data_IF_970216311410
#
_entry.id   IF_970216311410
#
_cell.length_a   1.000
_cell.length_b   1.000
_cell.length_c   1.000
_cell.angle_alpha   90.00
_cell.angle_beta   90.00
_cell.angle_gamma   90.00
#
_symmetry.space_group_name_H-M   'P 1'
#
loop_
_entity.id
_entity.type
_entity.pdbx_description
1 polymer ?
#
# COMPACT_ATOMS: atom_id res chain seq x y z
N UNK A 1 -2.04 -3.28 17.03
CA UNK A 1 -1.81 -3.89 16.04
C UNK A 1 -0.55 -3.97 15.62
N UNK A 2 -0.25 -5.12 15.60
CA UNK A 2 1.40 -4.92 14.70
C UNK A 2 1.34 -5.84 13.35
N UNK A 3 1.38 -5.35 12.40
CA UNK A 3 1.51 -5.94 11.40
C UNK A 3 2.64 -6.55 10.22
N UNK A 4 2.37 -6.94 8.91
CA UNK A 4 3.13 -6.90 7.65
C UNK A 4 2.17 -6.43 6.79
N UNK A 5 2.42 -5.22 5.98
CA UNK A 5 1.37 -5.37 4.98
C UNK A 5 1.92 -5.68 3.09
N UNK A 6 1.39 -6.72 3.24
CA UNK A 6 1.84 -7.45 2.00
C UNK A 6 0.84 -7.72 0.35
N UNK A 7 -0.30 -6.89 1.09
CA UNK A 7 -1.00 -6.95 -0.48
C UNK A 7 -1.21 -5.51 -0.62
N UNK A 8 -1.11 -4.70 -0.02
CA UNK A 8 -1.23 -3.25 -0.53
C UNK A 8 -0.81 -2.58 -2.07
N UNK A 9 -0.96 -2.13 -2.94
CA UNK A 9 -0.29 -1.51 -4.09
C UNK A 9 0.22 -0.77 -3.73
N UNK A 10 1.67 -0.85 -3.69
CA UNK A 10 3.06 0.06 -3.38
C UNK A 10 3.77 -0.02 -4.71
N UNK A 11 4.18 1.36 -4.95
CA UNK A 11 5.35 1.14 -5.99
C UNK A 11 6.83 1.19 -5.08
N UNK A 12 7.81 0.10 -6.05
CA UNK A 12 8.61 -0.33 -5.35
C UNK A 12 9.96 0.59 -6.18
N UNK A 13 10.65 1.26 -5.92
CA UNK A 13 11.87 1.75 -7.01
C UNK A 13 12.38 0.45 -7.75
N UNK A 14 12.93 0.51 -8.90
CA UNK A 14 13.54 -0.54 -9.60
C UNK A 14 14.64 -0.12 -9.69
N UNK A 15 15.70 -1.19 -10.11
CA UNK A 15 17.33 -0.90 -10.35
C UNK A 15 16.97 -0.33 -11.67
N UNK A 16 17.80 0.61 -12.42
CA UNK A 16 17.64 1.12 -13.77
C UNK A 16 18.31 0.07 -14.75
N UNK A 17 17.76 0.57 -16.10
CA UNK A 17 18.10 -0.05 -17.42
C UNK A 17 19.61 -0.70 -17.47
N UNK A 18 20.62 -0.42 -16.14
CA UNK A 18 22.04 -0.65 -16.48
C UNK A 18 22.01 -1.97 -15.66
N UNK A 19 20.94 -2.15 -15.07
CA UNK A 19 21.10 -4.06 -14.62
C UNK A 19 20.25 -4.88 -15.65
N UNK A 20 21.39 -5.88 -15.97
CA UNK A 20 21.20 -6.90 -16.32
C UNK A 20 20.50 -8.12 -16.41
N UNK A 21 20.17 -7.51 -14.58
CA UNK A 21 19.09 -9.17 -14.21
C UNK A 21 17.76 -7.94 -14.18
N UNK A 22 17.23 -9.20 -14.84
CA UNK A 22 15.76 -8.96 -15.16
C UNK A 22 14.60 -8.65 -13.61
N UNK A 23 14.23 -7.86 -13.69
CA UNK A 23 13.43 -7.38 -12.56
C UNK A 23 12.13 -8.38 -12.26
N UNK A 24 12.25 -9.05 -11.29
CA UNK A 24 11.25 -10.06 -11.07
C UNK A 24 10.52 -9.06 -9.91
N UNK A 25 9.08 -9.03 -9.78
CA UNK A 25 8.34 -8.65 -8.97
C UNK A 25 8.58 -9.60 -7.27
N UNK A 26 9.57 -9.90 -6.89
CA UNK A 26 10.47 -10.82 -5.62
C UNK A 26 9.51 -9.47 -4.95
N UNK A 27 8.42 -9.72 -4.21
CA UNK A 27 7.71 -9.56 -3.35
C UNK A 27 8.58 -8.20 -2.45
N UNK A 28 7.58 -6.91 -2.59
CA UNK A 28 8.74 -6.03 -2.15
C UNK A 28 9.17 -5.93 -0.54
N UNK A 29 9.96 -4.70 -0.08
CA UNK A 29 10.22 -4.54 1.03
C UNK A 29 8.64 -4.96 2.29
N UNK A 30 8.18 -5.58 2.97
CA UNK A 30 7.13 -5.80 3.56
C UNK A 30 7.50 -4.89 4.53
N UNK A 31 7.19 -3.82 4.99
CA UNK A 31 7.34 -2.89 5.74
C UNK A 31 7.43 -3.19 7.33
N UNK A 32 8.02 -3.62 8.29
CA UNK A 32 6.87 -3.77 9.49
C UNK A 32 6.02 -2.44 10.17
N UNK A 33 5.22 -2.11 10.63
CA UNK A 33 4.33 -1.90 11.01
C UNK A 33 3.78 -1.75 12.19
N UNK A 34 3.48 -0.73 12.90
CA UNK A 34 2.32 -0.80 14.66
C UNK A 34 1.57 0.11 13.84
N UNK A 35 0.43 -0.41 14.25
CA UNK A 35 -0.86 0.51 14.26
C UNK A 35 -1.58 1.10 15.28
N UNK A 36 -1.62 1.99 15.88
CA UNK A 36 -2.38 2.45 16.99
C UNK A 36 -3.51 3.40 16.76
N UNK A 37 -4.69 2.91 17.61
CA UNK A 37 -5.90 3.95 17.07
C UNK A 37 -6.79 3.49 18.01
N UNK A 38 -7.83 4.84 18.28
CA UNK A 38 -8.90 4.94 19.26
C UNK A 38 -10.11 5.15 18.43
N UNK A 39 -11.39 5.37 19.42
CA UNK A 39 -12.57 5.88 18.72
C UNK A 39 -13.11 6.31 19.79
N UNK A 40 -14.01 7.12 19.26
CA UNK A 40 -15.09 7.37 20.04
C UNK A 40 -16.28 8.11 19.77
N UNK A 41 -17.60 7.83 20.57
CA UNK A 41 -19.03 8.13 20.30
C UNK A 41 -19.19 9.18 20.01
N UNK A 42 -19.28 10.20 19.52
CA UNK A 42 -19.43 11.13 19.36
C UNK A 42 -21.11 12.09 20.05
N UNK A 43 -22.19 11.05 19.22
CA UNK A 43 -23.77 11.25 19.52
C UNK A 43 -24.01 9.81 19.34
N UNK A 44 -25.38 10.19 19.23
CA UNK A 44 -26.11 9.04 18.73
C UNK A 44 -25.99 8.79 17.37
N UNK A 45 -25.45 7.53 17.31
CA UNK A 45 -25.28 7.50 15.21
C UNK A 45 -24.09 8.02 14.82
N UNK A 46 -23.24 8.59 15.54
CA UNK A 46 -22.26 9.34 14.97
C UNK A 46 -20.77 8.68 15.53
N UNK A 47 -19.89 8.48 15.42
CA UNK A 47 -18.91 7.47 15.48
C UNK A 47 -17.63 8.35 14.70
N UNK A 48 -16.38 8.96 15.74
CA UNK A 48 -15.29 9.07 14.91
C UNK A 48 -13.78 8.03 15.71
N UNK A 49 -13.20 7.47 14.67
CA UNK A 49 -11.94 6.62 14.80
C UNK A 49 -10.85 8.00 14.20
N UNK A 50 -9.95 7.68 15.19
CA UNK A 50 -8.24 8.33 14.92
C UNK A 50 -7.49 6.64 15.02
N UNK A 51 -6.23 6.92 14.21
CA UNK A 51 -5.30 5.90 13.71
C UNK A 51 -4.54 5.91 13.64
N UNK A 52 -3.09 5.91 13.52
CA UNK A 52 -1.76 6.02 12.98
C UNK A 52 -1.02 4.75 12.78
N UNK A 53 -0.62 4.75 11.69
CA UNK A 53 0.44 3.58 11.00
C UNK A 53 1.78 4.15 11.15
N UNK A 54 2.62 3.59 11.80
CA UNK A 54 4.39 3.98 12.58
C UNK A 54 5.19 2.81 11.26
N UNK A 55 5.88 3.28 10.52
CA UNK A 55 6.81 2.33 10.18
C UNK A 55 8.14 3.14 9.97
N UNK A 56 9.06 2.13 9.35
CA UNK A 56 10.19 2.75 9.65
C UNK A 56 10.56 3.03 8.05
N UNK A 57 11.65 4.16 8.20
CA UNK A 57 13.01 4.46 7.03
C UNK A 57 14.43 4.38 7.22
N UNK A 58 14.95 4.06 6.39
CA UNK A 58 16.21 3.64 6.46
C UNK A 58 16.69 4.97 6.02
N UNK A 59 18.34 5.20 6.95
CA UNK A 59 19.04 6.22 6.47
C UNK A 59 20.57 5.39 6.78
N UNK A 60 21.41 5.81 5.83
CA UNK A 60 22.67 5.16 5.54
C UNK A 60 23.40 6.49 5.09
N UNK A 61 24.94 6.36 6.02
CA UNK A 61 26.03 7.60 5.69
C UNK A 61 27.31 6.68 5.70
N UNK A 62 27.44 7.18 4.44
CA UNK A 62 29.07 6.14 4.64
C UNK A 62 30.03 7.61 4.32
N UNK A 63 31.35 7.44 5.25
CA UNK A 63 32.15 8.25 4.97
C UNK A 63 33.47 7.32 4.74
N UNK A 64 34.28 8.06 3.41
CA UNK A 64 35.04 7.06 3.28
C UNK A 64 36.91 8.08 2.67
N UNK A 65 37.70 7.63 3.45
CA UNK A 65 38.87 8.64 3.46
C UNK A 65 40.12 7.47 2.40
N UNK A 66 40.22 8.26 1.42
CA UNK A 66 40.83 7.83 0.19
C UNK A 66 41.83 8.72 -0.31
N UNK A 67 42.84 8.05 -0.93
CA UNK A 67 44.21 8.53 -0.99
C UNK A 67 44.24 8.80 -3.23
N UNK A 68 44.72 9.48 -3.64
CA UNK A 68 44.54 10.00 -4.96
C UNK A 68 44.71 8.39 -5.68
N UNK A 69 45.42 6.89 -5.61
CA UNK A 69 45.41 6.06 -5.95
C UNK A 69 44.71 5.25 -5.38
N UNK A 70 43.10 5.96 -5.36
CA UNK A 70 42.10 5.03 -5.15
C UNK A 70 41.99 4.05 -4.17
N UNK A 71 43.00 3.83 -2.87
CA UNK A 71 43.07 2.95 -1.71
C UNK A 71 42.53 3.71 -0.73
N UNK A 72 41.20 3.01 -0.23
CA UNK A 72 40.35 4.00 0.70
C UNK A 72 41.00 3.08 2.36
N UNK A 73 41.81 4.10 2.97
CA UNK A 73 42.33 4.02 4.37
C UNK A 73 41.68 3.82 5.43
N UNK A 74 40.24 4.60 5.98
CA UNK A 74 38.83 4.58 6.92
C UNK A 74 37.68 4.78 5.81
N UNK A 75 36.88 3.66 6.23
CA UNK A 75 35.76 3.20 5.86
C UNK A 75 34.67 3.20 7.29
N UNK A 76 33.70 4.22 7.27
CA UNK A 76 32.81 3.87 8.42
C UNK A 76 31.34 3.91 7.79
N UNK A 77 30.30 3.30 8.13
CA UNK A 77 29.00 3.17 7.81
C UNK A 77 28.05 3.17 9.10
N UNK A 78 27.19 4.43 8.64
CA UNK A 78 26.36 4.15 9.54
C UNK A 78 24.99 4.03 9.38
N UNK A 79 23.82 3.53 9.81
CA UNK A 79 22.95 3.07 9.20
C UNK A 79 21.83 3.43 10.30
N UNK A 80 20.78 4.52 10.06
CA UNK A 80 19.72 4.74 11.10
C UNK A 80 18.05 4.35 10.35
N UNK A 81 17.35 4.24 11.71
CA UNK A 81 15.90 3.95 11.33
C UNK A 81 15.40 5.27 12.01
N UNK A 82 14.23 5.49 11.03
CA UNK A 82 13.57 6.30 11.71
C UNK A 82 12.30 6.32 11.54
N UNK A 83 11.24 6.75 12.42
CA UNK A 83 9.65 6.35 12.45
C UNK A 83 9.52 7.10 11.40
N UNK A 84 8.07 6.56 10.57
CA UNK A 84 7.13 7.27 9.42
C UNK A 84 5.89 7.62 9.92
N UNK A 85 5.42 8.15 10.56
CA UNK A 85 3.87 8.17 10.91
C UNK A 85 2.98 8.57 10.15
N UNK A 86 1.83 7.66 10.08
CA UNK A 86 0.69 8.01 8.97
C UNK A 86 -0.65 8.12 9.63
N UNK A 87 -1.17 9.25 9.57
CA UNK A 87 -2.43 9.80 9.90
C UNK A 87 -3.76 9.19 9.39
N UNK A 88 -4.53 8.20 10.01
CA UNK A 88 -5.65 7.84 9.45
C UNK A 88 -7.02 8.51 10.03
N UNK A 89 -7.92 8.89 9.42
CA UNK A 89 -9.03 9.39 10.18
C UNK A 89 -10.20 8.94 9.94
N UNK A 90 -11.27 8.71 10.35
CA UNK A 90 -12.48 7.70 10.05
C UNK A 90 -14.20 8.37 10.68
N UNK A 91 -15.00 8.64 10.15
CA UNK A 91 -16.16 8.61 10.49
C UNK A 91 -17.34 7.72 9.94
N UNK A 92 -18.32 7.48 11.01
CA UNK A 92 -19.15 6.45 10.74
C UNK A 92 -20.93 6.57 11.06
N UNK A 93 -21.44 7.32 10.41
CA UNK A 93 -22.86 7.64 10.56
C UNK A 93 -24.15 6.23 10.32
N UNK A 94 -24.24 6.15 11.45
CA UNK A 94 -25.23 5.33 11.98
C UNK A 94 -26.58 6.14 11.60
N UNK A 95 -27.41 5.45 10.54
CA UNK A 95 -28.70 6.52 9.90
C UNK A 95 -29.74 5.71 10.95
N UNK A 96 -29.69 4.52 11.57
CA UNK A 96 -30.29 3.96 11.90
C UNK A 96 -30.87 4.95 13.72
N UNK A 97 -30.21 5.03 14.34
CA UNK A 97 -29.51 5.71 15.41
C UNK A 97 -30.07 7.19 15.31
N UNK A 98 -29.44 7.66 14.37
CA UNK A 98 -29.60 8.78 13.55
C UNK A 98 -31.33 9.70 13.93
N UNK A 99 -32.23 8.84 13.04
CA UNK A 99 -33.34 9.15 12.68
C UNK A 99 -34.45 8.36 12.99
N UNK A 100 -34.56 6.68 13.05
CA UNK A 100 -35.44 5.98 13.30
C UNK A 100 -36.01 5.74 15.37
N UNK A 101 -35.15 6.09 15.80
CA UNK A 101 -35.76 6.26 17.06
C UNK A 101 -35.38 4.53 17.65
N UNK A 102 -37.12 4.28 18.62
CA UNK A 102 -37.10 3.61 18.96
C UNK A 102 -38.03 2.35 18.06
N UNK A 103 -38.24 3.30 16.91
CA UNK A 103 -39.23 2.55 15.90
C UNK A 103 -38.25 2.23 14.84
N UNK A 104 -39.21 1.02 13.55
CA UNK A 104 -38.72 0.54 12.19
C UNK A 104 -38.67 1.68 11.79
N UNK A 105 -38.02 2.53 10.72
CA UNK A 105 -38.18 3.52 9.65
C UNK A 105 -37.43 2.70 8.31
N UNK A 106 -37.58 4.09 7.21
CA UNK A 106 -36.74 3.45 5.90
C UNK A 106 -34.96 3.69 6.63
N UNK A 107 -34.40 4.06 7.54
CA UNK A 107 -32.79 4.58 7.53
C UNK A 107 -32.67 3.36 8.22
N UNK A 108 -33.68 2.17 8.83
CA UNK A 108 -33.16 0.98 9.52
C UNK A 108 -32.12 0.41 8.82
N UNK A 109 -31.08 -0.23 8.91
CA UNK A 109 -29.69 -0.96 9.06
C UNK A 109 -28.71 -0.13 7.84
N UNK A 110 -29.16 1.31 7.62
CA UNK A 110 -27.61 1.76 6.88
C UNK A 110 -26.96 2.63 7.61
N UNK A 111 -25.73 2.59 6.80
CA UNK A 111 -24.19 3.41 7.87
C UNK A 111 -23.84 3.74 6.68
N UNK A 112 -23.39 4.62 7.21
CA UNK A 112 -22.11 5.22 6.02
C UNK A 112 -20.98 5.60 6.75
N UNK A 113 -19.85 5.74 5.89
CA UNK A 113 -18.16 5.78 6.67
C UNK A 113 -17.76 6.37 5.58
N UNK A 114 -16.65 7.82 6.22
CA UNK A 114 -16.22 8.69 5.11
C UNK A 114 -14.61 7.90 6.19
N UNK A 115 -13.69 7.82 5.44
CA UNK A 115 -12.48 7.57 6.02
C UNK A 115 -11.40 8.55 4.91
N UNK A 116 -10.36 9.02 5.98
CA UNK A 116 -8.57 9.29 5.15
C UNK A 116 -7.81 8.79 6.31
N UNK A 117 -6.88 8.59 5.06
CA UNK A 117 -5.65 8.46 5.26
C UNK A 117 -4.40 8.79 4.45
N UNK A 118 -3.80 9.27 5.12
CA UNK A 118 -2.54 10.25 4.73
C UNK A 118 -1.56 9.49 3.99
N UNK A 119 -0.60 10.29 2.39
CA UNK A 119 0.21 9.40 2.13
C UNK A 119 1.33 8.56 3.25
N UNK A 120 2.15 7.67 2.35
CA UNK A 120 3.72 7.14 3.31
C UNK A 120 4.35 6.96 2.05
N UNK A 121 5.37 7.23 2.20
CA UNK A 121 6.64 6.62 1.16
C UNK A 121 8.07 6.08 2.62
N UNK A 122 8.61 5.20 1.89
CA UNK A 122 9.44 4.64 2.26
C UNK A 122 10.67 5.49 1.54
N UNK A 123 11.52 6.11 1.74
CA UNK A 123 12.81 6.86 1.18
C UNK A 123 14.16 6.28 1.64
N UNK A 124 15.18 6.03 1.00
CA UNK A 124 15.91 5.57 0.96
C UNK A 124 17.51 6.54 1.01
N UNK A 125 18.22 7.17 2.14
CA UNK A 125 19.14 8.33 1.50
C UNK A 125 20.58 7.48 2.67
N UNK A 126 21.39 7.87 1.02
CA UNK A 126 22.43 7.32 1.20
C UNK A 126 24.00 8.20 1.10
N UNK A 127 24.00 9.35 1.91
CA UNK A 127 24.72 9.75 1.80
C UNK A 127 26.43 9.58 1.76
N UNK A 128 27.66 9.86 0.87
CA UNK A 128 28.85 9.34 0.88
C UNK A 128 29.61 10.55 1.46
N UNK A 129 30.46 10.35 2.15
CA UNK A 129 31.17 11.79 2.01
C UNK A 129 32.53 10.81 1.92
N UNK A 130 33.70 11.78 0.74
CA UNK A 130 34.79 11.21 0.42
C UNK A 130 35.91 12.27 0.76
N UNK A 131 37.09 12.24 1.44
CA UNK A 131 38.03 13.03 1.85
C UNK A 131 39.24 12.43 1.24
N UNK A 132 39.88 13.31 0.30
CA UNK A 132 41.07 12.91 -0.48
C UNK A 132 42.08 13.75 0.12
N UNK A 133 43.21 13.72 1.25
CA UNK A 133 44.01 14.45 1.74
C UNK A 133 44.66 15.03 0.80
N UNK A 134 44.98 16.25 0.73
CA UNK A 134 45.59 17.15 -0.36
C UNK A 134 44.51 17.98 -1.01
N UNK A 135 43.88 17.21 -1.28
CA UNK A 135 43.00 17.13 -2.25
C UNK A 135 41.55 18.08 -2.60
N UNK A 136 41.06 16.81 -1.60
CA UNK A 136 39.66 17.47 -0.79
C UNK A 136 39.42 17.32 0.73
N UNK A 137 40.03 18.31 1.48
CA UNK A 137 40.32 18.22 2.71
C UNK A 137 38.97 17.95 3.58
N UNK A 138 39.03 17.61 4.60
CA UNK A 138 37.93 17.64 5.79
C UNK A 138 37.79 19.26 5.77
N UNK A 139 35.88 18.93 5.31
CA UNK A 139 35.04 18.04 5.96
C UNK A 139 34.97 16.79 4.41
N UNK A 140 35.59 17.15 3.70
CA UNK A 140 35.33 16.12 2.19
C UNK A 140 34.11 16.95 1.35
N UNK A 141 34.12 15.76 0.28
CA UNK A 141 32.91 15.69 -0.73
C UNK A 141 31.70 14.93 -0.36
N UNK A 142 30.56 15.60 -0.14
CA UNK A 142 29.08 15.04 0.29
C UNK A 142 28.70 14.80 -1.34
N UNK A 143 28.42 12.98 -1.43
CA UNK A 143 27.49 12.79 -2.55
C UNK A 143 26.34 12.29 -1.54
N UNK A 144 25.21 13.12 -1.34
CA UNK A 144 24.11 12.13 -1.26
C UNK A 144 22.80 11.97 -2.15
N UNK A 145 22.62 10.05 -2.01
CA UNK A 145 21.53 9.76 -2.99
C UNK A 145 20.13 8.96 -2.30
N UNK A 146 19.10 10.02 -2.71
CA UNK A 146 17.91 9.92 -2.11
C UNK A 146 17.21 8.75 -3.14
N UNK A 147 16.66 7.66 -3.11
CA UNK A 147 15.52 7.05 -3.71
C UNK A 147 14.28 6.55 -2.83
N UNK A 148 13.38 6.56 -3.97
CA UNK A 148 11.84 6.25 -3.29
C UNK A 148 12.40 4.65 -3.56
N UNK A 149 11.99 4.14 -2.16
CA UNK A 149 11.83 2.76 -2.11
C UNK A 149 10.40 1.78 -2.25
N UNK A 150 9.07 2.91 -1.73
CA UNK A 150 7.83 2.50 -1.81
C UNK A 150 7.18 3.53 -1.78
N UNK A 151 5.90 4.16 -2.27
CA UNK A 151 5.00 4.76 -1.75
C UNK A 151 3.99 4.13 -2.10
N UNK A 152 2.62 4.84 -0.87
CA UNK A 152 1.56 4.67 -0.79
C UNK A 152 0.81 5.63 -0.40
N UNK A 153 -0.31 6.16 -2.05
CA UNK A 153 -0.72 7.29 -2.03
C UNK A 153 -1.97 7.69 -0.66
N UNK A 154 -1.73 8.89 -0.59
CA UNK A 154 -3.11 9.76 0.11
C UNK A 154 -4.32 8.93 -0.42
N UNK A 155 -5.27 8.26 0.61
CA UNK A 155 -6.41 8.04 0.26
C UNK A 155 -7.79 8.57 0.97
N UNK A 156 -8.94 9.14 0.40
CA UNK A 156 -10.68 9.18 0.74
C UNK A 156 -10.95 8.20 0.36
N UNK A 157 -12.00 7.68 1.43
CA UNK A 157 -12.79 6.64 1.01
C UNK A 157 -14.40 6.95 1.58
N UNK A 158 -15.42 6.90 0.90
CA UNK A 158 -16.78 6.62 0.92
C UNK A 158 -17.27 5.17 0.90
N UNK A 159 -18.00 4.97 1.47
CA UNK A 159 -18.67 3.74 1.96
C UNK A 159 -20.10 3.82 2.40
N UNK A 160 -20.70 3.21 1.69
CA UNK A 160 -22.15 2.94 2.81
C UNK A 160 -21.97 1.50 2.79
N UNK A 161 -23.42 1.05 3.56
CA UNK A 161 -23.83 -0.23 3.65
C UNK A 161 -25.06 -0.55 3.80
N UNK A 162 -26.02 -1.23 3.62
CA UNK A 162 -27.15 -1.19 4.21
C UNK A 162 -27.13 -3.02 5.01
N UNK A 163 -27.38 -3.10 6.29
CA UNK A 163 -27.70 -4.82 6.62
C UNK A 163 -29.24 -5.00 7.01
N UNK A 164 -28.96 -6.12 7.11
CA UNK A 164 -30.52 -6.78 7.94
C UNK A 164 -29.53 -8.24 9.08
N UNK A 165 -30.25 -8.89 9.57
CA UNK A 165 -30.00 -9.80 10.47
C UNK A 165 -29.17 -10.77 10.18
N UNK A 166 -29.49 -11.16 8.27
CA UNK A 166 -28.87 -12.36 7.51
C UNK A 166 -27.91 -11.64 6.69
N UNK A 167 -27.95 -10.44 6.05
CA UNK A 167 -27.55 -10.36 5.42
C UNK A 167 -26.99 -8.85 5.31
N UNK A 168 -25.51 -8.31 4.74
CA UNK A 168 -25.32 -7.30 4.35
C UNK A 168 -24.38 -6.79 3.40
N UNK A 169 -24.89 -5.42 2.03
CA UNK A 169 -23.95 -4.97 0.81
C UNK A 169 -23.67 -3.94 1.61
N UNK A 170 -22.40 -3.56 1.05
CA UNK A 170 -21.90 -2.33 0.74
C UNK A 170 -21.13 -2.12 -0.39
N UNK A 171 -21.08 -0.98 -0.40
CA UNK A 171 -20.61 -0.21 -2.15
C UNK A 171 -19.18 0.99 -1.02
N UNK A 172 -17.90 0.81 -1.25
CA UNK A 172 -17.34 2.11 -1.62
C UNK A 172 -16.67 2.34 -2.62
N UNK A 173 -16.41 3.53 -2.13
CA UNK A 173 -16.07 4.52 -3.94
C UNK A 173 -14.10 4.63 -2.85
N UNK A 174 -13.04 4.34 -3.33
CA UNK A 174 -11.96 5.24 -3.02
C UNK A 174 -11.08 5.84 -3.99
N UNK A 175 -10.75 7.06 -3.66
CA UNK A 175 -10.00 8.12 -4.63
C UNK A 175 -8.48 7.93 -4.06
N UNK A 176 -7.49 7.76 -4.70
CA UNK A 176 -6.17 7.59 -4.72
C UNK A 176 -5.35 8.02 -5.38
N UNK A 177 -4.27 9.12 -4.62
CA UNK A 177 -3.78 10.62 -5.05
C UNK A 177 -2.06 9.82 -5.25
N UNK A 178 -2.03 9.16 -6.43
CA UNK A 178 -1.00 8.81 -7.44
C UNK A 178 -0.31 9.63 -7.51
N UNK A 179 -0.92 11.02 -8.39
CA UNK A 179 -0.25 12.58 -8.85
C UNK A 179 1.04 12.72 -7.91
N UNK A 180 0.59 12.51 -6.81
CA UNK A 180 1.52 13.42 -5.37
C UNK A 180 2.91 12.74 -5.63
N UNK A 181 3.20 11.62 -6.02
CA UNK A 181 4.30 10.59 -6.26
C UNK A 181 4.84 11.44 -7.38
N UNK A 182 4.74 12.31 -8.83
CA UNK A 182 5.15 12.31 -9.71
C UNK A 182 6.30 14.00 -8.73
N UNK A 183 5.94 14.87 -7.84
CA UNK A 183 6.69 15.60 -7.46
C UNK A 183 8.02 15.03 -6.28
N UNK A 184 7.46 13.87 -5.85
CA UNK A 184 8.66 12.73 -4.96
C UNK A 184 9.99 11.95 -6.12
N UNK A 185 9.47 12.22 -7.50
CA UNK A 185 9.90 11.60 -8.04
C UNK A 185 11.05 12.66 -8.71
N UNK A 186 10.35 13.50 -9.05
CA UNK A 186 10.87 14.64 -9.81
C UNK A 186 12.11 15.32 -8.49
N UNK A 187 11.93 15.22 -7.35
CA UNK A 187 12.92 15.49 -6.10
C UNK A 187 14.12 14.51 -5.76
N UNK A 188 13.97 13.44 -6.44
CA UNK A 188 14.41 12.22 -6.39
C UNK A 188 15.46 12.86 -7.04
N UNK A 189 16.88 12.17 -6.57
CA UNK A 189 18.38 12.05 -7.42
C UNK A 189 18.89 11.07 -8.32
N UNK A 190 17.56 9.77 -8.09
CA UNK A 190 18.14 9.01 -8.97
C UNK A 190 16.82 9.25 -9.89
N UNK A 191 16.99 9.53 -11.25
CA UNK A 191 16.33 10.39 -12.38
C UNK A 191 15.95 9.21 -13.14
N UNK A 192 15.78 8.15 -13.46
CA UNK A 192 15.40 7.12 -14.30
C UNK A 192 14.25 6.80 -14.36
N UNK A 193 13.22 7.15 -12.58
CA UNK A 193 11.81 7.71 -12.59
C UNK A 193 11.24 8.64 -13.03
N UNK A 194 12.21 9.70 -12.69
CA UNK A 194 11.79 11.27 -12.96
C UNK A 194 10.57 11.50 -14.21
N UNK A 195 10.45 10.84 -15.08
CA UNK A 195 9.95 11.27 -16.10
C UNK A 195 8.36 10.25 -15.99
N UNK A 196 7.91 9.59 -14.94
CA UNK A 196 7.05 8.46 -15.29
C UNK A 196 5.92 9.78 -14.42
N UNK A 197 4.55 9.07 -15.24
CA UNK A 197 3.54 10.40 -14.99
C UNK A 197 2.78 9.72 -13.97
N UNK A 198 1.33 10.32 -12.62
CA UNK A 198 0.47 9.58 -12.56
C UNK A 198 -0.84 10.25 -12.34
N UNK A 199 -2.04 9.38 -12.86
CA UNK A 199 -3.10 10.13 -12.71
C UNK A 199 -3.60 9.66 -11.52
N UNK A 200 -4.57 10.25 -10.55
CA UNK A 200 -5.56 9.80 -9.52
C UNK A 200 -6.66 9.06 -9.78
N UNK A 201 -6.86 7.65 -8.96
CA UNK A 201 -7.37 6.53 -9.84
C UNK A 201 -8.73 6.34 -8.38
N UNK A 202 -9.37 6.29 -9.05
CA UNK A 202 -10.80 5.76 -8.21
C UNK A 202 -11.15 4.38 -8.09
N UNK A 203 -11.36 3.71 -7.26
CA UNK A 203 -11.47 2.42 -7.18
C UNK A 203 -12.86 2.23 -6.31
N UNK A 204 -13.65 1.77 -7.21
CA UNK A 204 -14.89 1.06 -7.04
C UNK A 204 -15.18 -0.10 -6.08
N UNK A 205 -15.88 -0.05 -5.20
CA UNK A 205 -15.71 -1.76 -4.47
C UNK A 205 -17.38 -2.14 -4.53
N UNK A 206 -17.59 -3.56 -4.37
CA UNK A 206 -19.32 -4.09 -3.80
C UNK A 206 -18.77 -5.09 -2.85
N UNK A 207 -19.51 -5.13 -1.90
CA UNK A 207 -19.05 -6.51 -0.97
C UNK A 207 -20.64 -6.82 -0.81
N UNK A 208 -20.54 -8.41 -0.25
CA UNK A 208 -21.96 -8.89 0.22
C UNK A 208 -20.99 -10.16 1.09
N UNK A 209 -22.41 -9.90 2.27
CA UNK A 209 -21.90 -10.76 3.57
C UNK A 209 -23.38 -11.83 3.59
N UNK A 210 -23.28 -13.10 3.61
CA UNK A 210 -24.81 -13.85 4.20
C UNK A 210 -24.51 -14.72 5.01
N UNK A 211 -25.05 -14.64 6.28
CA UNK A 211 -24.99 -15.83 7.08
C UNK A 211 -25.98 -16.98 6.96
N UNK A 212 -25.82 -17.92 6.58
CA UNK A 212 -26.13 -19.15 6.28
C UNK A 212 -26.93 -19.61 7.76
N UNK A 213 -26.18 -19.38 8.81
CA UNK A 213 -26.62 -19.99 9.91
C UNK A 213 -25.77 -18.84 11.29
N UNK A 214 -26.04 -19.65 12.65
CA UNK A 214 -25.30 -18.45 13.60
C UNK A 214 -24.20 -18.85 13.85
N UNK A 215 -23.39 -20.09 13.15
CA UNK A 215 -22.19 -20.44 13.16
C UNK A 215 -21.05 -20.00 11.55
N UNK A 216 -21.88 -19.97 10.42
CA UNK A 216 -21.16 -19.91 8.77
C UNK A 216 -22.03 -18.69 8.50
N UNK A 217 -20.83 -17.59 8.22
CA UNK A 217 -20.71 -17.09 7.16
C UNK A 217 -20.03 -17.20 5.73
N UNK A 218 -20.59 -16.70 4.79
CA UNK A 218 -20.07 -16.61 3.49
C UNK A 218 -20.14 -14.98 3.05
N UNK A 219 -18.88 -14.63 2.39
CA UNK A 219 -18.50 -13.43 2.18
C UNK A 219 -18.35 -13.68 0.46
N UNK A 220 -18.63 -12.03 -0.61
CA UNK A 220 -18.20 -12.20 -1.78
C UNK A 220 -18.11 -10.70 -2.06
N UNK A 221 -16.77 -10.40 -2.86
CA UNK A 221 -16.69 -8.98 -3.25
C UNK A 221 -16.08 -8.68 -4.63
N UNK A 222 -16.30 -7.36 -5.33
CA UNK A 222 -15.49 -7.46 -6.33
C UNK A 222 -14.88 -6.02 -6.47
N UNK A 223 -13.77 -5.55 -6.94
CA UNK A 223 -13.45 -4.30 -6.52
C UNK A 223 -12.59 -4.20 -8.49
N UNK A 224 -13.05 -3.17 -9.18
CA UNK A 224 -11.91 -2.39 -10.29
C UNK A 224 -11.07 -1.35 -9.79
N UNK A 225 -9.78 -1.50 -9.96
CA UNK A 225 -8.78 -0.59 -10.16
C UNK A 225 -8.26 -0.62 -11.01
N UNK A 226 -8.23 0.57 -12.08
CA UNK A 226 -7.43 1.18 -12.78
C UNK A 226 -5.68 1.55 -12.43
N UNK A 227 -4.79 1.23 -13.56
CA UNK A 227 -3.51 1.82 -13.53
C UNK A 227 -3.26 3.30 -13.33
N UNK A 228 -2.58 3.39 -12.52
CA UNK A 228 -2.75 5.57 -11.81
C UNK A 228 -1.15 5.70 -13.23
N UNK A 229 -0.15 4.37 -13.73
CA UNK A 229 0.67 5.00 -14.53
C UNK A 229 -0.01 5.65 -16.04
N UNK A 230 0.10 6.94 -16.18
CA UNK A 230 -0.17 6.88 -17.56
C UNK A 230 0.49 6.77 -18.75
N UNK A 231 -0.41 6.59 -19.89
CA UNK A 231 0.69 6.06 -21.02
C UNK A 231 1.62 6.99 -21.71
N UNK A 232 2.62 6.03 -21.45
CA UNK A 232 3.49 6.86 -22.67
C UNK A 232 3.87 5.97 -23.96
N UNK A 233 4.14 6.87 -24.36
CA UNK A 233 4.63 6.18 -25.94
C UNK A 233 6.05 5.68 -26.07
N UNK A 234 6.86 6.39 -24.67
CA UNK A 234 8.21 5.39 -24.26
C UNK A 234 8.20 5.60 -22.88
N UNK A 235 9.38 4.27 -22.46
CA UNK A 235 9.72 4.51 -20.70
C UNK A 235 10.90 4.22 -21.31
N UNK A 236 11.93 4.95 -20.16
CA UNK A 236 13.39 4.57 -20.02
C UNK A 236 13.57 3.62 -18.78
N UNK A 237 12.28 3.05 -18.10
CA UNK A 237 12.08 2.42 -17.24
C UNK A 237 11.57 1.24 -16.85
N UNK A 238 11.78 -0.22 -16.51
CA UNK A 238 10.74 -1.25 -16.41
C UNK A 238 9.83 -0.97 -15.47
N UNK A 239 9.25 -0.08 -15.26
CA UNK A 239 7.82 -0.02 -14.78
C UNK A 239 6.75 -0.34 -15.39
N UNK A 240 6.03 -1.08 -14.78
CA UNK A 240 5.04 -1.98 -15.02
C UNK A 240 3.74 -1.95 -14.43
N UNK A 241 2.50 -1.11 -14.47
CA UNK A 241 1.56 -1.33 -13.97
C UNK A 241 0.03 -1.32 -14.76
N UNK A 242 -0.90 -2.36 -14.51
CA UNK A 242 -1.44 -2.32 -15.14
C UNK A 242 -3.07 -2.00 -14.72
N UNK A 243 -4.13 -2.39 -15.17
CA UNK A 243 -5.62 -2.40 -14.67
C UNK A 243 -5.73 -3.67 -14.35
N UNK A 244 -6.88 -3.84 -13.18
CA UNK A 244 -6.88 -5.11 -12.40
C UNK A 244 -8.35 -5.05 -12.32
N UNK A 245 -9.09 -6.36 -12.65
CA UNK A 245 -9.93 -6.96 -11.57
C UNK A 245 -9.98 -7.91 -10.25
N UNK A 246 -10.43 -7.43 -9.05
CA UNK A 246 -10.29 -8.45 -8.01
C UNK A 246 -11.61 -8.79 -7.68
N UNK A 247 -11.95 -9.98 -7.61
CA UNK A 247 -12.84 -11.30 -7.00
C UNK A 247 -12.09 -11.38 -5.76
N UNK A 248 -13.54 -11.19 -4.31
CA UNK A 248 -12.95 -11.90 -3.08
C UNK A 248 -13.91 -12.69 -2.78
N UNK A 249 -13.90 -14.33 -2.66
CA UNK A 249 -14.43 -15.21 -1.53
C UNK A 249 -14.14 -15.13 -0.28
N UNK A 250 -14.68 -15.46 0.82
CA UNK A 250 -14.34 -15.49 2.04
C UNK A 250 -15.52 -16.26 2.78
N UNK A 251 -14.86 -17.52 3.72
CA UNK A 251 -16.38 -18.05 4.49
C UNK A 251 -15.66 -17.91 5.94
N UNK A 252 -16.44 -17.66 6.95
CA UNK A 252 -16.61 -17.65 8.68
C UNK A 252 -16.89 -18.70 9.00
N UNK A 253 -16.27 -19.40 10.40
CA UNK A 253 -17.24 -20.37 11.13
C UNK A 253 -16.95 -19.94 12.80
N UNK A 254 -17.72 -20.21 13.43
CA UNK A 254 -17.62 -19.24 14.49
C UNK A 254 -18.25 -20.58 15.68
N UNK A 255 -17.51 -21.32 16.53
CA UNK A 255 -17.76 -21.93 17.95
C UNK A 255 -17.95 -21.36 18.71
N UNK A 256 -19.18 -21.56 19.55
CA UNK A 256 -19.56 -20.77 20.32
C UNK A 256 -19.08 -21.39 21.76
N UNK A 257 -18.48 -22.80 21.73
CA UNK A 257 -18.69 -23.36 22.50
C UNK A 257 -17.40 -24.82 22.52
N UNK A 258 -16.17 -23.91 22.32
CA UNK A 258 -15.62 -25.39 22.11
C UNK A 258 -14.83 -26.00 23.04
N UNK A 259 -14.70 -27.06 22.71
CA UNK A 259 -14.10 -27.84 24.18
C UNK A 259 -13.85 -28.23 25.12
N UNK A 260 -12.50 -27.18 24.40
CA UNK A 260 -11.51 -26.89 25.50
C UNK A 260 -11.14 -25.58 25.64
N UNK A 261 -11.78 -24.41 25.16
CA UNK A 261 -11.49 -23.46 25.46
C UNK A 261 -12.66 -22.37 25.87
N UNK A 262 -12.79 -21.58 27.07
CA UNK A 262 -14.01 -20.86 27.43
C UNK A 262 -14.91 -20.14 26.82
N UNK A 263 -13.72 -19.83 25.77
CA UNK A 263 -14.47 -18.63 25.05
C UNK A 263 -14.87 -18.44 23.38
N UNK A 264 -15.67 -18.28 22.60
CA UNK A 264 -16.38 -18.34 21.35
C UNK A 264 -14.78 -18.16 20.54
N UNK A 265 -14.59 -19.15 19.95
CA UNK A 265 -13.47 -19.46 18.62
C UNK A 265 -13.92 -19.25 17.15
N UNK A 266 -13.65 -18.42 16.62
CA UNK A 266 -13.78 -17.85 15.14
C UNK A 266 -12.76 -17.96 13.78
N UNK A 267 -13.12 -18.68 12.91
CA UNK A 267 -12.25 -19.02 11.64
C UNK A 267 -12.77 -18.28 10.76
N UNK A 268 -11.13 -17.74 10.09
CA UNK A 268 -12.07 -16.83 9.15
C UNK A 268 -10.84 -17.53 7.92
N UNK A 269 -11.75 -18.11 6.48
CA UNK A 269 -10.86 -17.90 5.20
C UNK A 269 -10.93 -16.46 4.54
N UNK A 270 -9.94 -16.40 3.59
CA UNK A 270 -10.20 -15.86 2.19
C UNK A 270 -9.73 -16.37 1.09
N UNK A 271 -10.18 -16.10 -0.42
CA UNK A 271 -9.66 -16.16 -1.15
C UNK A 271 -9.90 -15.15 -2.10
N UNK A 272 -8.76 -14.58 -2.91
CA UNK A 272 -8.80 -13.61 -3.67
C UNK A 272 -8.03 -13.94 -5.01
N UNK A 273 -8.80 -13.87 -6.40
CA UNK A 273 -8.42 -13.39 -7.23
C UNK A 273 -8.12 -12.44 -8.26
N UNK A 274 -6.66 -12.08 -8.68
CA UNK A 274 -6.48 -10.61 -9.27
C UNK A 274 -6.41 -11.00 -10.74
N UNK A 275 -7.12 -10.58 -11.51
CA UNK A 275 -7.17 -10.36 -13.20
C UNK A 275 -5.86 -8.77 -13.53
N UNK A 276 -4.77 -9.33 -14.28
CA UNK A 276 -4.40 -8.05 -14.65
C UNK A 276 -4.85 -8.03 -15.85
N UNK A 277 -5.57 -6.92 -16.74
CA UNK A 277 -5.78 -6.84 -17.95
C UNK A 277 -4.52 -6.73 -18.84
N UNK A 278 -4.43 -6.78 -20.09
CA UNK A 278 -3.13 -6.65 -21.06
C UNK A 278 -3.06 -5.40 -21.41
N UNK A 279 -1.54 -5.12 -21.04
CA UNK A 279 -1.46 -3.61 -21.67
C UNK A 279 0.20 -3.68 -22.39
N UNK A 280 0.02 -3.43 -22.91
CA UNK A 280 1.62 -3.07 -24.20
C UNK A 280 2.30 -1.38 -23.49
N UNK A 281 3.37 -2.00 -23.49
CA UNK A 281 4.64 -0.79 -23.00
C UNK A 281 5.45 -0.82 -24.16
N UNK A 282 5.67 0.71 -24.00
CA UNK A 282 6.88 1.20 -25.06
C UNK A 282 8.20 1.67 -24.44
N UNK A 283 9.14 0.64 -25.04
CA UNK A 283 10.07 0.95 -23.94
C UNK A 283 11.88 0.97 -24.60
N UNK A 284 11.30 1.55 -25.96
CA UNK A 284 12.27 2.76 -27.44
C UNK A 284 13.03 3.44 -26.70
N UNK A 285 12.75 4.33 -25.76
CA UNK A 285 13.59 5.36 -25.00
C UNK A 285 14.97 4.96 -24.28
N UNK A 286 14.82 3.28 -23.91
CA UNK A 286 15.71 2.94 -22.85
C UNK A 286 17.10 3.19 -24.14
N UNK A 287 18.00 3.33 -23.54
CA UNK A 287 19.34 3.97 -23.75
C UNK A 287 20.51 2.62 -24.06
N UNK A 288 19.82 1.36 -23.29
CA UNK A 288 20.49 0.41 -22.73
C UNK A 288 20.89 -0.52 -23.87
N UNK A 289 22.26 -0.86 -24.25
CA UNK A 289 22.15 -1.67 -25.58
C UNK A 289 22.37 -3.36 -25.30
N UNK A 290 21.66 -2.99 -24.45
CA UNK A 290 21.64 -4.45 -24.26
C UNK A 290 19.37 -4.59 -23.74
N UNK A 291 18.81 -3.86 -24.14
CA UNK A 291 17.55 -3.99 -24.09
C UNK A 291 16.61 -4.40 -25.72
N UNK A 292 17.05 -5.69 -25.93
CA UNK A 292 16.24 -6.17 -27.22
C UNK A 292 15.08 -6.21 -27.67
N UNK A 293 14.44 -5.58 -26.57
CA UNK A 293 12.98 -4.93 -26.84
C UNK A 293 12.56 -3.53 -26.83
N UNK A 294 11.39 -3.78 -28.21
CA UNK A 294 11.45 -2.14 -28.26
C UNK A 294 9.94 -1.95 -27.38
N UNK A 295 9.37 -2.49 -27.24
CA UNK A 295 7.38 -2.95 -26.89
C UNK A 295 7.53 -4.64 -25.99
N UNK A 296 6.79 -4.28 -24.77
CA UNK A 296 6.74 -5.86 -24.17
C UNK A 296 5.05 -5.46 -23.71
N UNK A 297 4.65 -6.74 -23.81
CA UNK A 297 2.84 -6.87 -23.39
C UNK A 297 3.07 -7.58 -21.77
N UNK A 298 2.45 -6.68 -21.40
CA UNK A 298 2.53 -7.28 -19.59
C UNK A 298 0.61 -7.99 -19.30
N UNK A 299 0.85 -8.86 -18.89
CA UNK A 299 -0.77 -9.46 -18.67
C UNK A 299 -0.58 -10.11 -16.88
N UNK A 300 -1.00 -11.14 -16.36
CA UNK A 300 -1.24 -12.03 -15.74
C UNK A 300 -2.59 -12.16 -14.73
N UNK A 301 -2.36 -13.31 -13.95
CA UNK A 301 -3.16 -13.10 -12.59
C UNK A 301 -2.48 -13.62 -11.28
N UNK A 302 -3.47 -13.10 -9.63
CA UNK A 302 -2.42 -13.35 -8.88
C UNK A 302 -3.37 -14.10 -7.97
N UNK A 303 -3.27 -14.84 -7.50
CA UNK A 303 -4.05 -16.09 -6.43
C UNK A 303 -3.31 -15.87 -5.07
N UNK A 304 -4.78 -15.11 -3.86
CA UNK A 304 -4.02 -14.83 -2.65
C UNK A 304 -5.19 -15.57 -1.55
N UNK A 305 -4.46 -16.35 -0.62
CA UNK A 305 -5.21 -17.21 0.35
C UNK A 305 -4.44 -16.06 1.30
N UNK A 306 -6.48 -16.67 2.80
CA UNK A 306 -6.00 -15.28 3.70
C UNK A 306 -6.71 -16.71 4.75
N UNK A 307 -6.00 -16.59 5.97
CA UNK A 307 -6.80 -17.81 7.20
C UNK A 307 -6.34 -16.73 8.34
N UNK A 308 -7.56 -16.20 9.71
CA UNK A 308 -7.09 -15.84 10.26
C UNK A 308 -8.19 -16.77 11.88
N UNK A 309 -7.65 -16.43 13.03
CA UNK A 309 -8.25 -17.00 14.09
C UNK A 309 -8.58 -16.06 15.08
N UNK A 310 -9.89 -16.00 15.26
CA UNK A 310 -9.87 -14.75 16.41
C UNK A 310 -10.74 -15.69 18.04
N UNK A 311 -10.02 -15.34 19.20
CA UNK A 311 -10.96 -15.89 20.33
C UNK A 311 -11.36 -14.09 20.74
N UNK A 312 -13.00 -14.50 20.54
CA UNK A 312 -13.72 -13.35 21.29
C UNK A 312 -13.59 -13.30 23.28
N UNK A 313 -12.84 -12.73 24.07
CA UNK A 313 -12.93 -12.51 25.22
C UNK A 313 -13.98 -12.05 26.38
#
# INVERSE_FOLDING_TARGET
MLGVEKFGKEMLAFESNTSNEGQSFRGGRQPLFLNLGGMMVLTHGIDVGVSTLISLRSEAELVARTDLAGNTEQEKMTVSAKPVIRPVVGMTLDWTKLFCGAGDCFANGWQTALSYRESAEAETIVSANTIIPGTIPDPGLTLAIATIDSFQPRVVALGTQYRTDRFRIGITVEEQKWSELEQHLREDTVKDQGGLEFDNINVPRIGVEYKLNKHIMITAGYAKEDSPLKGRTSLDVNYFDNDRDVIGLGAAVEFSNPPLLAYPLRFDFGYQYQKLKPREFDLSASNAPSNPYETVEVDGDSHVFSGSMTLKF
#
